data_IF_066049088276
#
_entry.id   IF_066049088276
#
_cell.length_a   1.000
_cell.length_b   1.000
_cell.length_c   1.000
_cell.angle_alpha   90.00
_cell.angle_beta   90.00
_cell.angle_gamma   90.00
#
_symmetry.space_group_name_H-M   'P 1'
#
loop_
_entity.id
_entity.type
_entity.pdbx_description
1 polymer ?
#
# COMPACT_ATOMS: atom_id res chain seq x y z
N UNK A 1 -11.00 21.82 -14.34
CA UNK A 1 -10.55 21.36 -12.81
C UNK A 1 -9.23 21.62 -12.70
N UNK A 2 -8.67 22.73 -12.41
CA UNK A 2 -7.69 22.33 -13.00
C UNK A 2 -6.27 22.76 -11.94
N UNK A 3 -6.87 22.68 -10.41
CA UNK A 3 -6.04 22.78 -9.29
C UNK A 3 -5.47 21.27 -8.94
N UNK A 4 -5.21 20.34 -9.46
CA UNK A 4 -4.74 19.16 -9.70
C UNK A 4 -3.32 19.18 -9.76
N UNK A 5 -1.85 19.13 -8.87
CA UNK A 5 -0.94 18.93 -9.15
C UNK A 5 -0.48 18.15 -9.51
N UNK A 6 0.44 18.59 -11.25
CA UNK A 6 1.00 17.80 -12.34
C UNK A 6 1.57 16.38 -11.77
N UNK A 7 2.35 16.20 -10.59
CA UNK A 7 3.07 15.88 -10.02
C UNK A 7 2.78 15.31 -8.34
N UNK A 8 2.51 14.27 -8.07
CA UNK A 8 2.73 14.10 -6.56
C UNK A 8 4.14 13.29 -5.75
N UNK A 9 4.61 14.32 -5.19
CA UNK A 9 6.16 14.26 -4.60
C UNK A 9 5.46 12.85 -3.31
N UNK A 10 5.52 12.09 -4.04
CA UNK A 10 5.29 10.92 -2.61
C UNK A 10 6.83 10.26 -2.19
N UNK A 11 7.14 10.31 -1.07
CA UNK A 11 8.48 10.01 -0.91
C UNK A 11 8.75 8.46 -0.99
N UNK A 12 9.48 7.75 -1.59
CA UNK A 12 9.82 6.35 -1.54
C UNK A 12 10.21 5.72 -0.36
N UNK A 13 10.01 4.79 0.53
CA UNK A 13 10.62 4.42 1.79
C UNK A 13 11.35 3.36 1.63
N UNK A 14 12.53 2.77 1.95
CA UNK A 14 12.90 1.59 1.32
C UNK A 14 12.19 0.51 2.49
N UNK A 15 11.43 -0.73 1.76
CA UNK A 15 11.03 -1.77 2.75
C UNK A 15 11.82 -2.84 2.94
N UNK A 16 11.74 -3.70 4.19
CA UNK A 16 12.46 -5.18 4.23
C UNK A 16 11.39 -5.90 3.33
N UNK A 17 12.49 -6.77 3.46
CA UNK A 17 12.07 -8.13 2.37
C UNK A 17 11.11 -9.08 3.34
N UNK A 18 11.10 -9.23 4.97
CA UNK A 18 9.73 -9.75 5.58
C UNK A 18 8.57 -8.80 4.68
N UNK A 19 8.85 -7.15 4.93
CA UNK A 19 7.57 -6.30 5.22
C UNK A 19 6.80 -6.54 3.57
N UNK A 20 7.64 -6.35 2.86
CA UNK A 20 7.22 -6.63 1.31
C UNK A 20 6.53 -8.03 0.63
N UNK A 21 7.46 -9.21 1.72
CA UNK A 21 5.91 -10.56 1.54
C UNK A 21 5.28 -10.53 2.10
N UNK A 22 4.65 -9.71 3.52
CA UNK A 22 3.96 -9.42 3.92
C UNK A 22 2.76 -8.55 3.03
N UNK A 23 2.97 -7.78 2.47
CA UNK A 23 2.57 -6.67 1.91
C UNK A 23 2.12 -7.66 0.43
N UNK A 24 2.83 -8.24 -0.32
CA UNK A 24 2.46 -8.80 -1.37
C UNK A 24 1.20 -9.86 -0.85
N UNK A 25 1.37 -10.90 0.62
CA UNK A 25 0.26 -11.20 0.61
C UNK A 25 -0.89 -10.64 1.09
N UNK A 26 -1.13 -9.84 1.31
CA UNK A 26 -2.12 -8.68 1.54
C UNK A 26 -2.88 -8.42 0.38
N UNK A 27 -2.08 -8.00 -0.31
CA UNK A 27 -2.64 -7.38 -1.86
C UNK A 27 -3.68 -8.60 -2.33
N UNK A 28 -2.63 -9.86 -2.83
CA UNK A 28 -3.44 -10.82 -3.03
C UNK A 28 -4.97 -11.11 -2.55
N UNK A 29 -4.86 -11.39 -1.46
CA UNK A 29 -5.96 -11.44 -0.16
C UNK A 29 -7.11 -10.28 -0.94
N UNK A 30 -7.02 -9.41 -0.53
CA UNK A 30 -7.47 -7.98 -0.57
C UNK A 30 -8.34 -7.88 -2.15
N UNK A 31 -7.49 -8.27 -3.28
CA UNK A 31 -7.48 -8.26 -4.46
C UNK A 31 -8.47 -9.13 -4.50
N UNK A 32 -8.14 -10.64 -4.43
CA UNK A 32 -9.38 -11.74 -4.38
C UNK A 32 -10.63 -11.89 -3.95
N UNK A 33 -10.55 -11.04 -2.46
CA UNK A 33 -12.04 -10.93 -1.77
C UNK A 33 -12.62 -9.72 -2.14
N UNK A 34 -11.91 -8.57 -3.24
CA UNK A 34 -12.73 -7.81 -4.08
C UNK A 34 -12.49 -6.77 -2.82
N UNK A 35 -11.97 -6.33 -1.60
CA UNK A 35 -12.18 -5.38 -0.80
C UNK A 35 -11.00 -4.27 -1.26
N UNK A 36 -10.43 -4.58 -1.91
CA UNK A 36 -9.44 -3.59 -3.08
C UNK A 36 -9.54 -3.93 -4.62
N UNK A 37 -9.17 -2.62 -5.39
CA UNK A 37 -8.85 -3.38 -7.17
C UNK A 37 -8.05 -2.34 -7.39
N UNK A 38 -7.19 -2.30 -8.83
CA UNK A 38 -6.42 -1.82 -9.23
C UNK A 38 -6.75 -0.62 -9.70
N UNK A 39 -6.36 0.59 -9.26
CA UNK A 39 -6.85 1.84 -9.63
C UNK A 39 -5.48 2.76 -10.98
N UNK A 40 -5.85 3.21 -11.33
CA UNK A 40 -5.25 4.26 -12.33
C UNK A 40 -4.84 5.59 -11.82
N UNK A 41 -5.38 5.87 -10.71
CA UNK A 41 -5.19 7.06 -9.67
C UNK A 41 -3.57 7.25 -10.04
N UNK A 42 -3.57 8.98 -9.86
CA UNK A 42 -1.71 9.21 -9.37
C UNK A 42 -1.96 9.72 -8.08
N UNK A 43 -2.48 9.83 -7.26
CA UNK A 43 -2.83 9.57 -5.30
C UNK A 43 -2.30 8.31 -5.08
N UNK A 44 -1.34 8.53 -4.44
CA UNK A 44 -0.11 7.55 -3.73
C UNK A 44 -0.57 7.86 -2.26
N UNK A 45 -0.60 6.96 -1.46
CA UNK A 45 -0.79 6.82 0.08
C UNK A 45 0.21 5.70 0.46
N UNK A 46 1.51 6.63 1.64
CA UNK A 46 2.26 5.12 2.08
C UNK A 46 1.50 4.03 3.08
N UNK A 47 1.94 3.36 3.29
CA UNK A 47 1.59 1.48 4.21
C UNK A 47 2.07 1.08 4.82
N UNK A 48 2.18 0.90 6.01
CA UNK A 48 3.43 -0.07 6.26
C UNK A 48 2.46 -0.95 7.68
N UNK A 49 3.51 -2.17 7.61
CA UNK A 49 3.36 -3.28 8.58
C UNK A 49 3.96 -3.29 9.99
N UNK A 50 3.00 -2.86 10.90
CA UNK A 50 3.81 -3.27 11.88
C UNK A 50 3.27 -4.47 13.15
N UNK A 51 3.96 -4.91 13.34
CA UNK A 51 3.55 -6.19 14.23
C UNK A 51 2.63 -5.87 15.29
N UNK A 52 1.33 -6.62 15.86
CA UNK A 52 0.56 -6.66 16.57
C UNK A 52 1.20 -6.98 17.69
N UNK A 53 1.29 -6.68 18.99
CA UNK A 53 1.48 -6.59 20.66
C UNK A 53 1.70 -7.78 21.02
N UNK A 54 0.16 -8.62 20.40
CA UNK A 54 -0.25 -10.00 20.58
C UNK A 54 0.62 -11.09 20.03
N UNK A 55 1.34 -10.75 18.67
CA UNK A 55 1.84 -11.27 17.75
C UNK A 55 0.72 -12.08 17.12
N UNK A 56 -0.39 -11.98 16.72
CA UNK A 56 -1.28 -12.30 16.19
C UNK A 56 -1.11 -11.18 14.30
N UNK A 57 -1.02 -12.07 13.12
CA UNK A 57 -1.57 -11.87 11.85
C UNK A 57 -2.44 -10.53 12.10
#
# INVERSE_FOLDING_TARGET
MDNAPSELQAKIYPMMLKEEEELNAFIDENLKSGRICISKSQYTALCFFIPKKDGSK
#
